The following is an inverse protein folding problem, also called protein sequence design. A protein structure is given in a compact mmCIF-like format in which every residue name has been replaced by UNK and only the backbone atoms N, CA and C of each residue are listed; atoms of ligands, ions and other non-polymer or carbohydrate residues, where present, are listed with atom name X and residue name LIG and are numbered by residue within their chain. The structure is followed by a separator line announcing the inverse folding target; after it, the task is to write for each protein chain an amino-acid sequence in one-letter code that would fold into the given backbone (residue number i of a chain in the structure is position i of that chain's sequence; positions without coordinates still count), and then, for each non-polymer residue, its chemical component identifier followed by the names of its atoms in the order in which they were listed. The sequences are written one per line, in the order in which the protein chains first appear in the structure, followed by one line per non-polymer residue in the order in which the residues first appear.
data_IF_683463644143
#
_entry.id   IF_683463644143
#
_cell.length_a   1.000
_cell.length_b   1.000
_cell.length_c   1.000
_cell.angle_alpha   90.00
_cell.angle_beta   90.00
_cell.angle_gamma   90.00
#
_symmetry.space_group_name_H-M   'P 1'
#
loop_
_entity.id
_entity.type
_entity.pdbx_description
1 polymer ?
#
# COMPACT_ATOMS: atom_id res chain seq x y z
N UNK A 1 -43.99 -13.68 -6.51
CA UNK A 1 -42.48 -13.23 -6.07
C UNK A 1 -41.92 -14.44 -6.10
N UNK A 2 -40.85 -15.26 -7.31
CA UNK A 2 -40.75 -16.68 -7.42
C UNK A 2 -39.55 -16.11 -6.76
N UNK A 3 -38.75 -17.60 -6.08
CA UNK A 3 -37.48 -17.43 -5.12
C UNK A 3 -37.10 -19.15 -5.73
N UNK A 4 -35.56 -19.49 -5.58
CA UNK A 4 -34.62 -20.51 -5.96
C UNK A 4 -33.95 -20.95 -4.57
N UNK A 5 -34.05 -22.14 -5.01
CA UNK A 5 -32.64 -22.84 -3.95
C UNK A 5 -31.46 -22.71 -4.98
N UNK A 6 -30.42 -22.06 -4.05
CA UNK A 6 -29.22 -21.72 -4.62
C UNK A 6 -28.25 -22.47 -3.64
N UNK A 7 -27.74 -23.61 -3.94
CA UNK A 7 -26.45 -24.25 -2.99
C UNK A 7 -25.41 -23.84 -2.72
N UNK A 8 -24.77 -22.94 -3.77
CA UNK A 8 -23.90 -21.88 -3.85
C UNK A 8 -23.97 -20.77 -2.87
N UNK A 9 -24.77 -20.18 -2.83
CA UNK A 9 -25.26 -18.75 -1.87
C UNK A 9 -25.49 -18.81 -0.82
N UNK A 10 -25.82 -20.05 -0.41
CA UNK A 10 -25.93 -20.03 1.39
C UNK A 10 -24.25 -20.39 1.89
N UNK A 11 -23.53 -21.20 0.92
CA UNK A 11 -22.35 -20.80 1.18
C UNK A 11 -21.49 -19.03 1.01
N UNK A 12 -21.82 -18.55 -0.14
CA UNK A 12 -21.19 -17.34 -0.53
C UNK A 12 -22.24 -16.24 -0.06
N UNK A 13 -22.01 -15.98 1.49
CA UNK A 13 -22.88 -14.39 2.38
C UNK A 13 -22.08 -13.35 1.85
N UNK A 14 -21.88 -12.84 1.04
CA UNK A 14 -21.19 -11.89 0.41
C UNK A 14 -21.85 -10.50 0.55
N UNK A 15 -22.53 -10.17 1.23
CA UNK A 15 -23.29 -8.81 1.50
C UNK A 15 -22.17 -8.12 2.43
N UNK A 16 -21.56 -7.23 2.06
CA UNK A 16 -20.51 -5.98 2.83
C UNK A 16 -21.30 -5.25 3.60
N UNK A 17 -21.21 -5.47 4.89
CA UNK A 17 -22.02 -4.34 5.53
C UNK A 17 -21.99 -3.20 5.68
N UNK A 18 -21.11 -2.17 4.45
CA UNK A 18 -20.63 -0.75 4.36
C UNK A 18 -21.89 -0.63 3.22
N UNK A 19 -22.65 -1.20 2.56
CA UNK A 19 -22.73 -0.94 1.02
C UNK A 19 -24.21 -0.52 1.35
N UNK A 20 -24.44 1.04 1.32
CA UNK A 20 -25.99 1.46 0.99
C UNK A 20 -27.19 1.20 0.38
N UNK A 21 -27.84 -0.20 0.12
CA UNK A 21 -28.41 -0.55 -0.09
C UNK A 21 -29.70 0.25 -0.71
N UNK A 22 -29.92 0.82 0.03
CA UNK A 22 -30.94 2.55 -0.52
C UNK A 22 -30.16 2.93 -1.91
N UNK A 23 -28.92 3.52 -1.44
CA UNK A 23 -28.22 4.03 -2.86
C UNK A 23 -28.45 2.82 -4.28
N UNK A 24 -28.05 1.55 -3.98
CA UNK A 24 -27.79 0.62 -4.93
C UNK A 24 -29.56 -0.13 -5.38
N UNK A 25 -30.28 0.26 -4.75
CA UNK A 25 -31.76 -0.21 -4.88
C UNK A 25 -32.46 0.55 -5.70
N UNK A 26 -32.18 1.97 -5.44
CA UNK A 26 -32.51 2.76 -6.25
C UNK A 26 -32.46 3.48 -7.49
N UNK A 27 -30.75 3.20 -7.46
CA UNK A 27 -30.32 3.88 -8.83
C UNK A 27 -31.11 3.22 -9.80
N UNK A 28 -31.29 1.53 -10.20
CA UNK A 28 -30.83 1.10 -10.84
C UNK A 28 -32.48 0.15 -11.17
N UNK A 29 -33.02 -0.13 -12.56
CA UNK A 29 -33.94 -0.90 -12.73
C UNK A 29 -33.70 -2.76 -12.69
N UNK A 30 -34.02 -3.14 -12.08
CA UNK A 30 -33.94 -4.67 -11.49
C UNK A 30 -34.80 -5.85 -12.29
N UNK A 31 -33.88 -6.21 -13.57
CA UNK A 31 -34.96 -7.52 -13.79
C UNK A 31 -34.79 -8.77 -13.14
N UNK A 32 -35.96 -8.98 -12.51
CA UNK A 32 -36.18 -10.51 -12.21
C UNK A 32 -36.12 -11.86 -12.30
N UNK A 33 -35.10 -12.50 -12.66
CA UNK A 33 -35.01 -13.66 -12.70
C UNK A 33 -35.83 -14.58 -12.09
N UNK A 34 -36.74 -15.43 -13.79
CA UNK A 34 -37.84 -16.50 -13.53
C UNK A 34 -37.55 -17.40 -14.65
N UNK A 35 -38.07 -18.43 -14.48
CA UNK A 35 -37.95 -19.89 -15.24
C UNK A 35 -38.98 -19.43 -15.60
N UNK A 36 -40.13 -18.93 -15.76
CA UNK A 36 -41.12 -18.85 -16.93
C UNK A 36 -41.17 -18.23 -18.48
N UNK A 37 -40.07 -17.13 -18.23
CA UNK A 37 -39.61 -16.41 -19.40
C UNK A 37 -40.40 -15.13 -19.63
N UNK A 38 -40.89 -14.60 -18.48
CA UNK A 38 -41.50 -13.46 -18.44
C UNK A 38 -40.66 -12.44 -18.49
N UNK A 39 -41.03 -11.41 -18.56
CA UNK A 39 -40.11 -10.19 -18.25
C UNK A 39 -40.87 -9.37 -16.87
N UNK A 40 -40.37 -9.88 -15.68
CA UNK A 40 -41.04 -9.17 -14.48
C UNK A 40 -39.50 -8.20 -13.81
N UNK A 41 -39.74 -6.96 -14.04
CA UNK A 41 -39.00 -6.07 -13.66
C UNK A 41 -39.35 -4.94 -12.08
N UNK A 42 -38.20 -4.61 -11.40
CA UNK A 42 -39.14 -4.16 -10.21
C UNK A 42 -38.01 -2.93 -10.19
N UNK A 43 -38.89 -1.34 -9.89
CA UNK A 43 -38.04 -0.24 -9.91
C UNK A 43 -38.38 0.41 -8.68
N UNK A 44 -37.27 0.15 -7.81
CA UNK A 44 -36.95 1.14 -6.34
C UNK A 44 -37.25 2.35 -6.19
N UNK A 45 -38.04 3.22 -5.29
CA UNK A 45 -37.68 4.42 -5.71
C UNK A 45 -37.66 4.99 -4.16
N UNK A 46 -37.00 6.09 -4.18
CA UNK A 46 -36.26 6.79 -2.82
C UNK A 46 -37.20 6.69 -1.87
N UNK A 47 -38.77 6.94 -1.91
CA UNK A 47 -39.74 6.99 -1.35
C UNK A 47 -40.40 5.92 -0.62
N UNK A 48 -39.67 4.89 -0.57
CA UNK A 48 -40.16 3.46 0.11
C UNK A 48 -41.62 3.13 -1.24
N UNK A 49 -41.70 3.23 -2.93
CA UNK A 49 -42.53 3.02 -3.50
C UNK A 49 -41.81 2.11 -4.28
N UNK A 50 -42.51 0.63 -4.31
CA UNK A 50 -42.05 -0.41 -5.80
C UNK A 50 -42.79 -0.26 -6.71
N UNK A 51 -42.20 -0.31 -7.80
CA UNK A 51 -43.22 -0.35 -9.48
C UNK A 51 -42.58 -1.92 -9.77
N UNK A 52 -43.70 -2.74 -9.95
CA UNK A 52 -43.71 -4.16 -10.18
C UNK A 52 -44.36 -4.11 -11.85
N UNK A 53 -43.54 -4.62 -12.41
CA UNK A 53 -43.94 -4.61 -14.00
C UNK A 53 -43.99 -5.85 -14.91
N UNK A 54 -44.92 -7.24 -14.56
CA UNK A 54 -44.52 -8.56 -15.52
C UNK A 54 -45.63 -7.84 -16.54
N UNK A 55 -44.54 -8.29 -17.91
CA UNK A 55 -44.99 -7.97 -19.45
C UNK A 55 -45.62 -7.05 -19.30
N UNK A 56 -45.62 -5.78 -19.08
CA UNK A 56 -45.69 -4.28 -18.89
C UNK A 56 -47.40 -4.08 -17.57
N UNK A 57 -47.55 -5.27 -17.47
CA UNK A 57 -49.03 -5.02 -16.18
C UNK A 57 -47.95 -4.73 -14.58
N UNK A 58 -48.48 -3.26 -14.78
CA UNK A 58 -47.72 -2.73 -13.58
C UNK A 58 -48.80 -3.08 -12.46
N UNK A 59 -47.75 -3.19 -11.08
CA UNK A 59 -48.41 -3.44 -9.58
C UNK A 59 -47.78 -2.20 -8.87
N UNK A 60 -48.18 -1.79 -8.09
CA UNK A 60 -47.64 -0.94 -7.16
C UNK A 60 -47.49 -1.49 -5.83
N UNK A 61 -46.80 -1.73 -5.51
CA UNK A 61 -45.90 -2.24 -3.87
C UNK A 61 -45.35 -1.04 -3.42
N UNK A 62 -44.92 -1.67 -2.35
CA UNK A 62 -44.21 -0.60 -1.05
C UNK A 62 -42.96 -1.48 -0.82
N UNK A 63 -41.73 -0.82 -0.14
CA UNK A 63 -40.15 -1.13 0.32
C UNK A 63 -39.71 -0.62 1.18
N UNK A 64 -39.01 -1.47 2.19
CA UNK A 64 -38.08 -0.72 3.47
C UNK A 64 -37.48 -1.26 3.29
N UNK A 65 -36.16 -0.45 3.70
CA UNK A 65 -34.69 -1.24 4.32
C UNK A 65 -35.02 -0.99 6.10
N UNK A 66 -34.98 -1.93 6.64
CA UNK A 66 -34.97 -2.09 8.46
C UNK A 66 -33.18 -2.74 8.38
N UNK A 67 -32.67 -0.96 8.92
CA UNK A 67 -31.37 -1.52 9.48
C UNK A 67 -31.16 -2.13 10.78
N UNK A 68 -31.81 -2.46 11.59
CA UNK A 68 -31.58 -3.55 12.91
C UNK A 68 -31.85 -4.68 12.46
N UNK A 69 -32.58 -5.24 11.33
CA UNK A 69 -32.07 -6.59 11.09
C UNK A 69 -31.36 -6.87 9.98
N UNK A 70 -30.86 -5.69 9.31
CA UNK A 70 -30.59 -5.74 8.03
C UNK A 70 -31.27 -6.49 6.67
N UNK A 71 -32.27 -6.06 7.15
CA UNK A 71 -33.52 -6.76 5.99
C UNK A 71 -34.01 -5.82 5.07
N UNK A 72 -34.41 -6.20 3.82
CA UNK A 72 -35.92 -5.14 3.04
C UNK A 72 -36.79 -6.35 3.16
N UNK A 73 -37.92 -5.43 3.52
CA UNK A 73 -39.58 -5.58 3.31
C UNK A 73 -39.50 -5.29 2.28
N UNK A 74 -40.48 -5.97 1.55
CA UNK A 74 -41.08 -5.76 0.13
C UNK A 74 -42.39 -6.03 0.49
N UNK A 75 -43.52 -5.11 0.45
CA UNK A 75 -45.25 -5.17 0.71
C UNK A 75 -45.71 -4.90 -0.25
N UNK A 76 -46.67 -6.45 -1.10
CA UNK A 76 -47.59 -6.69 -2.20
C UNK A 76 -48.73 -5.84 -2.15
N UNK A 77 -49.41 -6.27 -2.30
CA UNK A 77 -51.49 -5.76 -1.56
C UNK A 77 -52.08 -6.67 -0.77
N UNK A 78 -51.46 -8.23 -1.19
CA UNK A 78 -51.99 -9.27 -0.65
C UNK A 78 -50.70 -9.77 0.24
N UNK A 79 -49.29 -9.40 0.37
CA UNK A 79 -48.37 -10.59 1.15
C UNK A 79 -47.09 -9.39 1.18
N UNK A 80 -46.18 -9.77 2.29
CA UNK A 80 -45.26 -9.31 2.39
C UNK A 80 -43.58 -10.18 2.43
N UNK A 81 -43.10 -10.07 2.21
CA UNK A 81 -41.88 -10.35 1.93
C UNK A 81 -40.83 -9.81 3.05
N UNK A 82 -40.05 -10.41 4.06
CA UNK A 82 -38.95 -9.89 4.70
C UNK A 82 -37.91 -11.02 4.02
N UNK A 83 -36.72 -9.86 3.36
CA UNK A 83 -35.78 -10.53 2.90
C UNK A 83 -34.16 -9.88 3.20
N UNK A 84 -32.83 -10.38 3.51
CA UNK A 84 -31.42 -10.75 3.39
C UNK A 84 -30.70 -10.03 2.26
N UNK A 85 -30.26 -9.11 2.35
CA UNK A 85 -29.11 -9.12 1.47
C UNK A 85 -28.10 -10.33 1.43
N UNK A 86 -27.66 -11.05 0.52
CA UNK A 86 -26.89 -11.56 0.96
C UNK A 86 -25.99 -11.42 -0.11
N UNK A 87 -26.07 -11.27 -1.40
CA UNK A 87 -25.06 -11.01 -2.31
C UNK A 87 -25.05 -9.89 -3.23
N UNK A 88 -24.17 -8.97 -3.49
CA UNK A 88 -24.30 -8.12 -4.45
C UNK A 88 -22.62 -7.51 -5.13
N UNK A 89 -23.40 -7.72 -6.68
CA UNK A 89 -22.37 -6.99 -7.44
C UNK A 89 -23.19 -6.01 -8.69
N UNK A 90 -22.39 -5.50 -9.25
CA UNK A 90 -22.48 -4.71 -10.27
C UNK A 90 -23.98 -4.94 -11.37
N UNK A 91 -24.07 -6.48 -11.52
CA UNK A 91 -25.05 -7.02 -12.07
C UNK A 91 -26.01 -7.63 -11.41
N UNK A 92 -25.76 -8.68 -10.75
CA UNK A 92 -26.63 -9.47 -9.68
C UNK A 92 -26.88 -9.04 -8.23
N UNK A 93 -27.83 -9.09 -7.75
CA UNK A 93 -28.15 -8.64 -6.53
C UNK A 93 -29.04 -10.13 -6.43
N UNK A 94 -28.24 -10.69 -4.96
CA UNK A 94 -28.84 -12.19 -4.77
C UNK A 94 -29.84 -11.80 -3.14
N UNK A 95 -31.32 -12.09 -2.91
CA UNK A 95 -31.97 -11.34 -1.86
C UNK A 95 -32.63 -12.39 -1.34
N UNK A 96 -32.13 -13.08 -0.13
CA UNK A 96 -32.70 -14.55 0.46
C UNK A 96 -33.28 -14.26 1.81
N UNK A 97 -34.40 -14.84 1.15
CA UNK A 97 -36.02 -14.97 2.02
C UNK A 97 -35.84 -15.41 3.58
N UNK A 98 -36.21 -14.60 4.45
CA UNK A 98 -35.97 -14.43 5.99
C UNK A 98 -36.61 -15.83 6.47
N UNK A 99 -35.71 -16.64 7.10
CA UNK A 99 -35.99 -17.80 7.63
C UNK A 99 -35.84 -19.56 6.78
N UNK A 100 -35.47 -18.75 5.60
CA UNK A 100 -35.28 -20.13 4.44
C UNK A 100 -34.22 -19.94 4.06
N UNK A 101 -33.40 -20.65 2.96
CA UNK A 101 -32.28 -21.03 1.84
C UNK A 101 -32.94 -20.55 0.32
N UNK A 102 -34.37 -20.02 0.03
CA UNK A 102 -34.67 -19.03 -1.22
C UNK A 102 -34.19 -18.11 -1.59
N UNK A 103 -33.69 -17.55 -2.35
CA UNK A 103 -32.99 -16.74 -3.23
C UNK A 103 -33.94 -15.77 -4.22
N UNK A 104 -34.34 -14.82 -3.98
CA UNK A 104 -34.44 -13.76 -5.02
C UNK A 104 -32.88 -13.25 -6.25
N UNK A 105 -33.16 -13.80 -7.23
CA UNK A 105 -32.01 -13.03 -7.96
C UNK A 105 -33.04 -11.72 -8.78
N UNK A 106 -32.28 -10.40 -8.60
CA UNK A 106 -32.55 -9.77 -9.40
C UNK A 106 -31.22 -8.74 -10.43
N UNK A 107 -31.34 -8.99 -11.46
CA UNK A 107 -30.40 -8.68 -12.90
C UNK A 107 -30.58 -7.14 -13.15
N UNK A 108 -29.41 -6.14 -12.95
CA UNK A 108 -29.37 -4.90 -13.90
C UNK A 108 -29.86 -4.91 -14.91
N UNK A 109 -30.74 -3.67 -15.47
CA UNK A 109 -31.30 -4.00 -16.30
C UNK A 109 -30.42 -3.62 -17.55
N UNK A 110 -29.60 -2.52 -17.47
CA UNK A 110 -28.56 -1.70 -17.76
C UNK A 110 -27.93 -2.43 -18.31
N UNK A 111 -27.32 -3.98 -17.70
CA UNK A 111 -26.21 -4.76 -18.33
C UNK A 111 -26.92 -5.93 -18.72
N UNK A 112 -28.13 -6.21 -19.12
CA UNK A 112 -28.93 -7.18 -19.83
C UNK A 112 -28.41 -7.50 -20.92
N UNK A 113 -27.42 -6.73 -21.73
CA UNK A 113 -26.69 -7.18 -22.81
C UNK A 113 -25.78 -7.51 -23.01
N UNK A 114 -25.04 -7.57 -22.15
CA UNK A 114 -23.84 -8.56 -21.60
C UNK A 114 -24.20 -10.14 -21.17
N UNK A 115 -25.14 -10.23 -20.90
CA UNK A 115 -25.94 -11.30 -19.86
C UNK A 115 -27.29 -12.12 -20.72
N UNK A 116 -27.49 -12.87 -21.36
CA UNK A 116 -28.71 -13.63 -21.46
C UNK A 116 -28.92 -14.77 -20.16
N UNK A 117 -28.74 -14.44 -18.98
CA UNK A 117 -29.21 -15.57 -18.03
C UNK A 117 -30.85 -16.50 -18.46
N UNK A 118 -30.41 -17.36 -18.78
CA UNK A 118 -32.02 -18.33 -19.47
C UNK A 118 -32.36 -19.19 -18.67
N UNK A 119 -31.12 -19.69 -17.96
CA UNK A 119 -31.56 -20.91 -16.79
C UNK A 119 -30.71 -20.77 -15.44
N UNK A 120 -30.96 -21.16 -14.77
CA UNK A 120 -30.40 -21.76 -13.35
C UNK A 120 -28.85 -22.00 -13.38
N UNK A 121 -28.94 -22.93 -14.65
CA UNK A 121 -27.39 -23.14 -14.33
C UNK A 121 -26.43 -22.53 -14.76
N UNK A 122 -27.03 -21.13 -15.75
CA UNK A 122 -25.88 -20.31 -16.26
C UNK A 122 -25.64 -19.40 -14.97
N UNK A 123 -26.89 -19.42 -14.42
CA UNK A 123 -26.64 -18.42 -12.87
C UNK A 123 -25.59 -19.43 -11.66
N UNK A 124 -25.63 -20.52 -11.86
CA UNK A 124 -24.78 -21.35 -10.95
C UNK A 124 -23.34 -21.21 -11.83
N UNK A 125 -23.37 -21.23 -12.96
CA UNK A 125 -21.89 -21.15 -13.65
C UNK A 125 -21.13 -19.89 -13.45
N UNK A 126 -21.76 -18.67 -13.52
CA UNK A 126 -21.76 -17.43 -13.06
C UNK A 126 -20.71 -17.20 -11.97
N UNK A 127 -21.64 -18.14 -10.83
CA UNK A 127 -21.56 -17.53 -9.06
C UNK A 127 -20.17 -18.83 -8.99
N UNK A 128 -19.78 -19.23 -9.78
CA UNK A 128 -18.63 -20.26 -9.79
C UNK A 128 -17.62 -20.06 -10.28
N UNK A 129 -17.54 -18.86 -11.33
CA UNK A 129 -16.61 -18.32 -11.68
C UNK A 129 -16.49 -17.35 -11.19
N UNK A 130 -17.37 -16.33 -10.94
CA UNK A 130 -17.18 -15.45 -9.73
C UNK A 130 -16.22 -15.80 -8.25
N UNK A 131 -16.32 -16.96 -7.83
CA UNK A 131 -15.63 -17.46 -6.91
C UNK A 131 -14.40 -18.00 -6.79
N UNK A 132 -14.10 -18.59 -8.33
CA UNK A 132 -12.76 -18.98 -8.48
C UNK A 132 -11.81 -17.89 -8.50
N UNK A 133 -11.97 -16.86 -9.68
CA UNK A 133 -11.80 -15.67 -9.48
C UNK A 133 -11.44 -15.09 -7.87
N UNK A 134 -12.16 -14.93 -6.91
CA UNK A 134 -11.12 -14.74 -6.08
C UNK A 134 -10.69 -15.28 -4.95
N UNK A 135 -10.87 -16.67 -5.37
CA UNK A 135 -9.99 -17.68 -4.72
C UNK A 135 -8.27 -17.34 -5.09
N UNK A 136 -8.43 -16.77 -6.65
CA UNK A 136 -7.15 -16.61 -7.91
C UNK A 136 -6.81 -15.24 -6.88
N UNK A 137 -7.46 -14.53 -7.03
CA UNK A 137 -7.07 -13.15 -6.43
C UNK A 137 -6.13 -13.05 -4.72
N UNK A 138 -7.14 -13.85 -3.93
CA UNK A 138 -7.00 -14.00 -2.28
C UNK A 138 -5.12 -15.20 -2.39
N UNK A 139 -5.42 -15.59 -3.40
CA UNK A 139 -3.76 -16.95 -3.43
C UNK A 139 -2.94 -15.57 -4.22
N UNK A 140 -2.83 -14.85 -5.27
CA UNK A 140 -2.28 -14.18 -5.58
C UNK A 140 -1.68 -12.57 -4.65
N UNK A 141 -2.45 -12.25 -4.00
CA UNK A 141 -2.28 -11.40 -2.80
C UNK A 141 -1.39 -12.07 -1.99
N UNK A 142 -1.77 -13.34 -1.53
CA UNK A 142 -1.22 -14.35 -0.34
C UNK A 142 0.41 -14.31 -0.95
N UNK A 143 0.62 -14.98 -2.23
CA UNK A 143 1.87 -14.82 -2.74
C UNK A 143 2.86 -13.43 -2.60
N UNK A 144 1.87 -12.23 -3.15
CA UNK A 144 2.77 -10.78 -3.11
C UNK A 144 3.19 -10.87 -1.34
N UNK A 145 2.17 -10.85 -0.83
CA UNK A 145 2.72 -10.90 0.88
C UNK A 145 4.14 -11.49 1.00
N UNK A 146 3.98 -12.64 0.83
CA UNK A 146 4.72 -13.40 0.95
C UNK A 146 6.18 -12.76 0.48
N UNK A 147 6.62 -12.74 -0.53
CA UNK A 147 7.66 -12.12 -1.39
C UNK A 147 7.80 -11.04 -0.75
N UNK A 148 6.88 -9.86 -0.43
CA UNK A 148 7.58 -9.00 0.18
C UNK A 148 8.35 -9.33 1.64
N UNK A 149 7.51 -10.02 2.48
CA UNK A 149 8.13 -10.39 3.38
C UNK A 149 9.47 -10.89 3.45
N UNK A 150 9.79 -11.63 2.37
CA UNK A 150 10.86 -12.81 1.70
C UNK A 150 11.98 -11.49 1.48
N UNK A 151 11.91 -10.33 0.37
CA UNK A 151 12.52 -9.20 -0.26
C UNK A 151 13.17 -8.60 1.56
N UNK A 152 11.96 -8.16 2.12
CA UNK A 152 12.22 -7.45 3.66
C UNK A 152 13.55 -8.58 4.24
N UNK A 153 13.20 -9.77 4.46
CA UNK A 153 14.13 -10.45 5.48
C UNK A 153 15.06 -10.76 5.45
N UNK A 154 15.45 -10.33 3.27
CA UNK A 154 16.78 -10.30 2.60
C UNK A 154 17.44 -8.97 2.90
N UNK A 155 16.48 -8.27 2.77
CA UNK A 155 17.44 -6.69 2.76
C UNK A 155 17.58 -6.92 4.68
N UNK A 156 17.20 -6.97 5.39
CA UNK A 156 17.55 -7.23 6.99
C UNK A 156 18.85 -7.64 6.93
N UNK A 157 19.10 -9.14 6.44
CA UNK A 157 19.94 -10.22 6.72
C UNK A 157 20.90 -9.33 5.90
N UNK A 158 21.14 -8.46 4.40
CA UNK A 158 22.02 -7.95 3.45
C UNK A 158 22.50 -6.64 4.67
N UNK A 159 21.88 -6.26 4.83
CA UNK A 159 22.03 -5.28 6.10
C UNK A 159 22.84 -5.33 6.91
N UNK A 160 22.24 -6.59 8.09
CA UNK A 160 23.43 -6.96 9.20
C UNK A 160 24.42 -7.18 8.91
N UNK A 161 24.87 -8.14 7.55
CA UNK A 161 26.12 -8.73 7.09
C UNK A 161 26.77 -7.35 6.62
N UNK A 162 26.29 -6.42 5.97
CA UNK A 162 26.81 -4.87 5.67
C UNK A 162 27.57 -4.48 7.12
N UNK A 163 26.20 -4.43 7.77
CA UNK A 163 27.00 -3.81 9.24
C UNK A 163 28.23 -4.48 10.05
N UNK A 164 27.93 -5.95 10.22
CA UNK A 164 29.13 -6.78 10.59
C UNK A 164 30.68 -6.62 10.19
N UNK A 165 30.02 -6.38 8.26
CA UNK A 165 31.34 -5.99 7.44
C UNK A 165 32.15 -4.88 7.82
N UNK A 166 31.59 -3.95 8.37
CA UNK A 166 31.88 -2.29 8.07
C UNK A 166 32.11 -2.45 9.65
N UNK A 167 31.59 -2.94 10.79
CA UNK A 167 31.93 -3.08 12.50
C UNK A 167 33.70 -3.93 11.97
N UNK A 168 33.80 -4.83 11.66
CA UNK A 168 35.36 -5.27 10.81
C UNK A 168 36.31 -4.70 10.51
N UNK A 169 35.74 -3.70 9.23
CA UNK A 169 36.59 -2.33 8.89
C UNK A 169 37.08 -1.74 10.01
N UNK A 170 35.89 -1.28 10.86
CA UNK A 170 36.63 -0.21 11.30
C UNK A 170 37.23 -0.33 12.57
N UNK A 171 37.04 -2.03 13.15
CA UNK A 171 38.13 -2.85 14.10
C UNK A 171 39.94 -2.74 13.73
N UNK A 172 40.03 -3.16 11.94
CA UNK A 172 40.75 -3.29 11.46
C UNK A 172 41.91 -1.86 11.19
N UNK A 173 40.91 -0.55 11.07
CA UNK A 173 41.36 0.72 11.18
C UNK A 173 42.05 1.29 12.30
N UNK A 174 41.03 1.09 13.45
CA UNK A 174 41.46 1.30 14.33
C UNK A 174 42.75 0.44 15.25
N UNK A 175 42.88 -0.67 14.95
CA UNK A 175 44.38 -1.21 15.18
C UNK A 175 45.45 -1.15 14.46
N UNK A 176 45.15 -0.32 13.09
CA UNK A 176 46.19 0.54 12.45
C UNK A 176 46.91 1.70 13.23
N UNK A 177 48.29 1.52 13.44
CA UNK A 177 49.41 2.35 14.16
C UNK A 177 48.87 3.78 13.29
N UNK A 178 49.49 3.29 12.18
CA UNK A 178 49.14 4.42 11.07
C UNK A 178 48.31 5.25 10.88
N UNK A 179 47.27 4.61 10.61
CA UNK A 179 45.88 5.65 10.38
C UNK A 179 45.96 6.37 11.71
N UNK A 180 46.00 5.65 12.98
CA UNK A 180 45.79 6.43 14.43
C UNK A 180 46.92 7.68 14.89
N UNK A 181 47.84 7.25 13.98
CA UNK A 181 49.19 8.84 13.78
C UNK A 181 48.54 9.57 12.66
N UNK A 182 48.17 9.02 11.95
CA UNK A 182 47.72 10.58 11.65
C UNK A 182 46.70 10.71 11.30
N UNK A 183 45.79 10.26 12.18
CA UNK A 183 44.11 10.77 13.08
C UNK A 183 44.98 11.97 13.74
N UNK A 184 45.87 11.67 14.75
CA UNK A 184 45.95 12.41 15.64
C UNK A 184 46.92 13.85 15.14
N UNK A 185 47.81 13.37 13.99
CA UNK A 185 48.83 14.50 13.50
C UNK A 185 47.61 15.56 12.90
N UNK A 186 46.70 15.02 11.89
CA UNK A 186 45.38 15.68 11.18
C UNK A 186 44.96 16.47 12.48
N UNK A 187 43.80 16.07 13.29
CA UNK A 187 43.77 16.97 14.64
C UNK A 187 44.63 18.04 14.98
N UNK A 188 46.05 17.43 15.59
CA UNK A 188 46.44 18.59 16.02
C UNK A 188 47.05 19.76 14.92
N UNK A 189 47.41 19.50 13.24
CA UNK A 189 47.37 20.14 12.62
C UNK A 189 46.13 21.42 12.29
N UNK A 190 45.10 20.63 12.14
CA UNK A 190 43.41 21.15 12.25
C UNK A 190 43.81 22.75 12.88
N UNK A 191 44.28 22.44 14.36
CA UNK A 191 44.03 23.51 15.45
C UNK A 191 45.21 24.22 14.98
N UNK A 192 46.38 24.00 15.04
CA UNK A 192 47.84 24.33 14.74
C UNK A 192 47.97 25.61 13.58
N UNK A 193 47.43 24.78 12.77
CA UNK A 193 47.61 26.00 11.11
C UNK A 193 47.05 27.36 11.34
N UNK A 194 45.96 27.32 11.36
CA UNK A 194 45.32 28.56 11.99
C UNK A 194 45.73 29.84 13.07
N UNK A 195 46.20 29.17 13.90
CA UNK A 195 46.72 30.17 14.76
C UNK A 195 48.25 30.15 14.61
N UNK A 196 49.30 29.49 13.85
CA UNK A 196 50.24 29.65 13.38
C UNK A 196 50.45 30.95 12.16
N UNK A 197 49.51 30.63 11.22
CA UNK A 197 49.08 31.60 10.22
C UNK A 197 48.79 33.02 10.84
N UNK A 198 47.45 33.16 11.79
CA UNK A 198 47.01 34.24 12.03
C UNK A 198 48.30 35.26 13.26
N UNK A 199 49.34 34.30 14.00
CA UNK A 199 50.67 34.68 14.47
C UNK A 199 51.53 35.17 13.79
N UNK A 200 51.92 34.68 11.97
CA UNK A 200 51.94 35.60 11.39
C UNK A 200 51.97 36.29 10.47
N UNK A 201 50.80 36.34 10.27
CA UNK A 201 49.66 37.74 10.10
C UNK A 201 50.13 39.10 10.65
N UNK A 202 49.84 38.68 11.84
CA UNK A 202 50.19 39.58 13.14
C UNK A 202 51.15 40.39 13.01
N UNK A 203 52.23 39.16 12.77
CA UNK A 203 53.47 40.21 12.61
C UNK A 203 54.45 40.66 11.98
N UNK A 204 53.41 40.68 10.93
CA UNK A 204 53.36 41.59 9.11
C UNK A 204 53.74 42.70 9.49
N UNK A 205 54.27 43.31 8.09
CA UNK A 205 54.20 45.00 8.04
C UNK A 205 52.62 45.69 7.35
N UNK A 206 52.10 44.39 6.54
CA UNK A 206 50.70 44.55 6.01
C UNK A 206 49.29 44.65 7.24
N UNK A 207 49.48 43.88 8.49
CA UNK A 207 48.87 43.87 9.15
C UNK A 207 49.00 45.51 10.24
N UNK A 208 50.18 46.24 10.21
CA UNK A 208 50.24 47.63 10.27
C UNK A 208 50.13 48.42 9.59
N UNK A 209 49.94 48.24 8.35
CA UNK A 209 49.18 49.40 7.60
C UNK A 209 47.93 49.33 6.82
N UNK A 210 47.03 48.17 7.10
CA UNK A 210 45.84 48.06 7.19
C UNK A 210 45.16 48.79 7.96
N UNK A 211 43.72 49.02 7.29
CA UNK A 211 42.50 49.52 8.46
C UNK A 211 41.77 48.42 10.02
N UNK A 212 41.55 49.04 10.81
CA UNK A 212 40.78 48.26 11.92
C UNK A 212 39.74 47.15 11.12
N UNK A 213 39.21 47.52 9.71
CA UNK A 213 38.37 46.63 9.61
C UNK A 213 38.65 45.34 8.57
N UNK A 214 39.39 45.75 8.34
CA UNK A 214 40.41 44.99 6.47
C UNK A 214 41.49 44.28 7.52
N UNK A 215 41.74 44.60 8.83
CA UNK A 215 42.67 43.33 9.56
C UNK A 215 41.61 42.29 10.19
N UNK A 216 40.35 42.42 10.64
CA UNK A 216 39.51 41.63 11.34
C UNK A 216 38.96 41.01 10.40
N UNK A 217 38.51 41.30 8.85
CA UNK A 217 38.27 40.69 7.56
C UNK A 217 39.11 39.66 7.64
N UNK A 218 40.78 40.10 7.05
CA UNK A 218 42.14 39.10 7.19
C UNK A 218 41.94 38.01 7.79
N UNK A 219 42.02 38.46 8.84
CA UNK A 219 42.23 37.51 10.35
C UNK A 219 41.21 35.85 10.11
N UNK A 220 39.79 36.69 9.80
CA UNK A 220 38.24 35.62 10.02
C UNK A 220 39.01 34.80 8.14
N UNK A 221 38.99 35.63 7.55
CA UNK A 221 39.68 34.85 6.05
C UNK A 221 40.63 33.69 5.96
N UNK A 222 41.80 34.06 7.11
CA UNK A 222 42.83 33.13 7.53
C UNK A 222 42.45 31.73 8.33
N UNK A 223 41.63 32.26 9.27
CA UNK A 223 41.29 31.64 9.98
C UNK A 223 40.57 30.32 9.32
N UNK A 224 39.42 30.33 8.26
CA UNK A 224 38.95 29.90 7.14
C UNK A 224 39.44 28.77 6.55
N UNK A 225 40.57 29.65 5.58
CA UNK A 225 41.64 28.65 5.10
C UNK A 225 41.98 27.41 6.14
N UNK A 226 42.93 28.25 6.77
CA UNK A 226 43.54 27.37 7.97
C UNK A 226 42.88 26.21 8.22
N UNK A 227 41.61 25.79 8.62
CA UNK A 227 41.04 24.73 8.60
C UNK A 227 40.77 24.06 7.89
N UNK A 228 40.61 24.30 6.45
CA UNK A 228 40.93 23.36 4.79
C UNK A 228 42.34 22.93 4.39
N UNK A 229 43.05 23.43 4.71
CA UNK A 229 44.16 22.97 4.33
C UNK A 229 44.81 21.37 5.07
N UNK A 230 44.68 21.09 6.34
CA UNK A 230 44.70 20.05 6.65
C UNK A 230 43.96 19.12 6.02
N UNK A 231 43.12 18.93 5.75
CA UNK A 231 41.17 18.13 5.22
C UNK A 231 41.78 17.80 3.96
N UNK A 232 42.31 18.67 2.82
CA UNK A 232 42.88 18.83 1.79
C UNK A 232 44.13 17.62 1.66
N UNK A 233 44.85 17.81 2.11
CA UNK A 233 46.38 17.10 2.65
C UNK A 233 46.23 15.92 3.31
N UNK A 234 45.93 15.52 4.54
CA UNK A 234 46.17 14.88 5.04
C UNK A 234 44.81 13.98 5.37
N UNK A 235 43.85 14.18 4.71
CA UNK A 235 42.51 13.51 4.41
C UNK A 235 42.41 13.10 3.37
N UNK A 236 43.10 13.75 2.25
CA UNK A 236 42.85 12.49 0.93
C UNK A 236 43.91 11.20 1.51
N UNK A 237 45.55 11.35 2.05
CA UNK A 237 46.04 10.44 2.59
C UNK A 237 45.37 9.47 3.42
N UNK A 238 44.49 10.00 4.60
CA UNK A 238 43.76 9.14 5.20
C UNK A 238 42.90 8.34 4.08
N UNK A 239 41.97 9.03 3.60
CA UNK A 239 40.94 8.35 2.49
C UNK A 239 41.78 7.42 2.02
N UNK A 240 43.14 7.52 1.10
CA UNK A 240 44.18 6.66 0.36
C UNK A 240 44.39 5.39 1.43
N UNK A 241 44.80 5.90 2.79
CA UNK A 241 44.95 4.53 2.92
C UNK A 241 43.81 3.82 3.88
N UNK A 242 42.29 4.53 4.10
CA UNK A 242 41.15 3.34 4.54
C UNK A 242 40.95 2.58 3.31
N UNK A 243 41.10 3.64 2.19
CA UNK A 243 41.12 2.45 0.44
C UNK A 243 41.96 1.19 0.58
N UNK A 244 43.22 1.41 1.17
CA UNK A 244 44.03 0.49 0.90
C UNK A 244 43.59 -0.42 1.97
N UNK A 245 43.35 -0.39 3.38
CA UNK A 245 43.40 -1.14 4.35
C UNK A 245 41.87 -2.22 4.09
N UNK A 246 41.21 -1.44 3.42
CA UNK A 246 39.73 -1.98 2.97
C UNK A 246 39.87 -3.04 2.18
N UNK A 247 40.62 -2.41 0.94
CA UNK A 247 40.79 -3.78 -0.26
C UNK A 247 41.61 -4.71 0.18
N UNK A 248 42.63 -4.83 1.29
CA UNK A 248 43.43 -5.77 1.91
C UNK A 248 42.25 -6.84 3.12
N UNK A 249 41.47 -6.05 3.56
CA UNK A 249 41.00 -6.66 4.23
C UNK A 249 39.86 -7.62 3.51
N UNK A 250 39.46 -7.15 2.21
CA UNK A 250 38.39 -7.55 1.47
C UNK A 250 38.80 -8.56 0.91
N UNK A 251 40.41 -8.94 0.06
CA UNK A 251 41.04 -9.86 0.06
C UNK A 251 41.20 -11.19 0.84
N UNK A 252 41.88 -10.56 2.25
CA UNK A 252 41.71 -11.97 3.06
C UNK A 252 40.35 -12.46 3.65
N UNK A 253 39.58 -11.72 4.01
CA UNK A 253 38.17 -12.67 3.59
C UNK A 253 37.86 -13.57 2.59
N UNK A 254 37.88 -12.52 1.55
CA UNK A 254 37.62 -13.92 -0.11
C UNK A 254 38.70 -14.95 -0.24
N UNK A 255 40.09 -14.95 0.86
CA UNK A 255 40.65 -16.05 1.11
C UNK A 255 40.28 -17.22 1.85
N UNK A 256 39.09 -16.65 3.05
CA UNK A 256 38.94 -17.62 4.12
C UNK A 256 37.71 -18.39 3.76
N UNK A 257 37.10 -17.64 3.05
CA UNK A 257 35.79 -18.14 2.29
C UNK A 257 35.81 -19.44 1.24
N UNK A 258 37.23 -19.82 1.11
CA UNK A 258 37.31 -20.94 0.09
C UNK A 258 37.75 -21.72 0.81
#
# INVERSE_FOLDING_TARGET
MKTYLLDILSRYNRFSENLDVKTVLCNKSWWIFNDSGDKELYIFQENGSLIASVNGNVINATWQYIAANKSLVISFKEQSYMLHPSFIDNIIFALQQDGTERFLFMINEEQKQLFYLKSLNELNSYFEEAERKRIEAKQQEKRILLEQQEIEQQKAKQHKIEQEQQNEIDNALSKSTLYQTLGCIMWILTYLTPIILIFCYISSDEFNRAGWGDRIGLIISIALLGLFIPWITIGSLLAFLEGKITKRYKRTKNRKSV
#
